data_IF_134002333283
#
_entry.id   IF_134002333283
#
_cell.length_a   1.000
_cell.length_b   1.000
_cell.length_c   1.000
_cell.angle_alpha   90.00
_cell.angle_beta   90.00
_cell.angle_gamma   90.00
#
_symmetry.space_group_name_H-M   'P 1'
#
loop_
_entity.id
_entity.type
_entity.pdbx_description
1 polymer ?
#
# COMPACT_ATOMS: atom_id res chain seq x y z
N UNK A 1 16.08 -9.50 11.36
CA UNK A 1 17.45 -8.58 11.62
C UNK A 1 17.10 -7.24 11.32
N UNK A 2 17.74 -6.05 12.39
CA UNK A 2 17.62 -4.50 11.47
C UNK A 2 18.39 -4.67 9.98
N UNK A 3 17.49 -4.28 8.76
CA UNK A 3 18.11 -4.29 7.97
C UNK A 3 17.69 -5.08 6.56
N UNK A 4 16.96 -6.38 7.30
CA UNK A 4 16.44 -7.22 6.72
C UNK A 4 15.28 -6.56 5.76
N UNK A 5 14.73 -7.69 4.20
CA UNK A 5 14.14 -6.82 3.43
C UNK A 5 12.32 -7.74 3.64
N UNK A 6 11.60 -7.05 3.26
CA UNK A 6 10.67 -7.89 3.52
C UNK A 6 9.74 -7.01 2.21
N UNK A 7 9.91 -8.19 0.63
CA UNK A 7 8.65 -7.77 -0.70
C UNK A 7 7.53 -8.06 -0.47
N UNK A 8 6.70 -7.87 -0.64
CA UNK A 8 5.18 -8.19 -1.36
C UNK A 8 4.81 -7.87 -2.83
N UNK A 9 4.20 -8.57 -2.76
CA UNK A 9 3.25 -7.89 -4.07
C UNK A 9 1.58 -8.67 -3.95
N UNK A 10 0.74 -7.52 -4.97
CA UNK A 10 -0.38 -8.13 -4.26
C UNK A 10 -1.38 -7.44 -5.01
N UNK A 11 -2.43 -8.33 -5.69
CA UNK A 11 -3.33 -7.67 -6.19
C UNK A 11 -4.54 -6.53 -5.76
N UNK A 12 -5.12 -6.11 -6.87
CA UNK A 12 -5.66 -4.89 -6.63
C UNK A 12 -6.78 -5.30 -6.71
N UNK A 13 -8.21 -5.38 -6.40
CA UNK A 13 -9.64 -5.54 -6.75
C UNK A 13 -10.28 -4.33 -6.22
N UNK A 14 -11.59 -4.07 -6.85
CA UNK A 14 -12.58 -3.41 -6.84
C UNK A 14 -13.63 -4.30 -6.85
N UNK A 15 -14.21 -4.74 -5.94
CA UNK A 15 -15.59 -5.28 -5.66
C UNK A 15 -16.79 -5.35 -6.01
N UNK A 16 -16.34 -3.64 -5.77
CA UNK A 16 -18.30 -3.07 -6.22
C UNK A 16 -18.54 -2.82 -7.99
N UNK A 17 -16.96 -2.68 -8.83
CA UNK A 17 -16.96 -2.19 -10.28
C UNK A 17 -16.93 -4.04 -11.14
N UNK A 18 -16.21 -4.89 -10.35
CA UNK A 18 -15.63 -6.47 -11.36
C UNK A 18 -14.93 -7.21 -10.04
N UNK A 19 -15.36 -8.53 -10.41
CA UNK A 19 -14.48 -9.79 -9.18
C UNK A 19 -12.85 -9.77 -10.46
N UNK A 20 -12.75 -8.93 -11.60
CA UNK A 20 -11.65 -8.96 -12.34
C UNK A 20 -10.79 -8.05 -11.58
N UNK A 21 -9.14 -8.12 -11.47
CA UNK A 21 -8.34 -7.47 -11.28
C UNK A 21 -8.09 -5.71 -11.98
N UNK A 22 -8.12 -4.82 -10.59
CA UNK A 22 -7.46 -3.81 -11.28
C UNK A 22 -6.33 -3.45 -11.64
N UNK A 23 -5.69 -3.77 -11.07
CA UNK A 23 -3.99 -3.59 -10.81
C UNK A 23 -3.44 -4.36 -9.66
N UNK A 24 -2.48 -4.40 -9.41
CA UNK A 24 -1.29 -4.58 -8.50
C UNK A 24 -0.64 -3.86 -7.33
N UNK A 25 -0.53 -3.96 -6.29
CA UNK A 25 0.90 -3.32 -5.47
C UNK A 25 2.17 -4.05 -5.10
N UNK A 26 3.02 -3.14 -5.37
CA UNK A 26 4.68 -3.78 -4.64
C UNK A 26 4.75 -2.93 -3.57
N UNK A 27 5.32 -3.72 -2.79
CA UNK A 27 5.55 -2.79 -1.42
C UNK A 27 6.52 -3.59 -1.10
N UNK A 28 7.72 -2.75 -0.33
CA UNK A 28 9.39 -3.01 0.00
C UNK A 28 9.33 -2.53 1.53
N UNK A 29 9.40 -3.21 2.01
CA UNK A 29 9.45 -2.44 4.03
C UNK A 29 11.22 -3.21 4.28
N UNK A 30 11.86 -2.56 4.77
CA UNK A 30 13.05 -2.56 5.61
C UNK A 30 12.55 -2.51 7.22
N UNK A 31 13.40 -4.00 8.15
CA UNK A 31 13.60 -3.61 9.13
C UNK A 31 14.10 -2.88 9.64
N UNK A 32 13.82 -2.17 11.05
CA UNK A 32 14.67 -0.85 11.10
C UNK A 32 14.97 -1.17 12.92
N UNK A 33 14.29 -1.37 13.45
CA UNK A 33 14.43 -2.13 15.04
C UNK A 33 13.04 -2.56 16.11
N UNK A 34 13.53 -3.76 16.61
CA UNK A 34 12.11 -4.06 16.90
C UNK A 34 11.21 -4.49 16.18
N UNK A 35 10.01 -4.43 16.12
CA UNK A 35 8.97 -4.93 15.44
C UNK A 35 8.54 -3.40 13.94
N UNK A 36 9.70 -2.42 14.32
CA UNK A 36 9.20 -1.25 13.33
C UNK A 36 9.81 -1.67 12.14
N UNK A 37 9.42 -1.09 11.05
CA UNK A 37 9.32 -1.29 9.69
C UNK A 37 9.16 0.00 8.89
N UNK A 38 10.50 0.83 8.57
CA UNK A 38 10.13 1.48 6.95
C UNK A 38 9.75 0.88 5.33
N UNK A 39 8.05 1.25 5.09
CA UNK A 39 7.71 0.57 3.68
C UNK A 39 7.80 1.54 2.87
N UNK A 40 8.24 1.37 1.78
CA UNK A 40 7.64 2.19 0.26
C UNK A 40 6.92 1.36 -0.34
N UNK A 41 5.75 1.84 -0.97
CA UNK A 41 4.86 1.11 -2.07
C UNK A 41 4.61 1.76 -3.25
N UNK A 42 4.83 1.29 -4.71
CA UNK A 42 3.63 1.21 -5.41
C UNK A 42 2.24 1.25 -6.11
N UNK A 43 1.41 1.45 -5.84
CA UNK A 43 0.00 0.92 -6.47
C UNK A 43 -0.07 1.57 -8.11
N UNK A 44 0.31 0.21 -8.90
CA UNK A 44 -0.18 0.33 -10.41
C UNK A 44 -1.26 0.11 -10.89
N UNK A 45 -2.61 1.17 -11.05
CA UNK A 45 -3.63 1.39 -11.24
C UNK A 45 -4.18 1.49 -12.99
N UNK A 46 -5.02 1.75 -13.49
CA UNK A 46 -5.57 1.34 -14.97
C UNK A 46 -5.13 3.18 -15.58
N UNK A 47 -4.74 3.36 -14.70
CA UNK A 47 -4.79 4.96 -15.59
C UNK A 47 -3.34 5.80 -14.41
N UNK A 48 -3.01 5.17 -13.90
CA UNK A 48 -1.84 5.75 -13.23
C UNK A 48 -1.23 4.54 -12.10
N UNK A 49 -0.42 5.02 -11.31
CA UNK A 49 0.17 5.11 -10.02
C UNK A 49 0.08 6.08 -8.69
N UNK A 50 0.08 5.20 -7.48
CA UNK A 50 -0.07 6.05 -6.62
C UNK A 50 1.44 5.54 -5.82
N UNK A 51 2.39 6.68 -5.37
CA UNK A 51 3.57 5.85 -4.47
C UNK A 51 3.61 6.30 -2.78
N UNK A 52 3.17 5.50 -2.18
CA UNK A 52 3.27 5.47 -0.58
C UNK A 52 4.51 5.16 -0.10
N UNK A 53 4.78 5.80 1.39
CA UNK A 53 5.59 5.52 2.15
C UNK A 53 5.44 5.83 3.52
N UNK A 54 6.24 5.29 4.67
CA UNK A 54 5.93 5.73 6.09
C UNK A 54 6.38 4.58 6.82
N UNK A 55 5.94 4.68 7.87
CA UNK A 55 6.99 3.70 9.14
C UNK A 55 5.51 2.75 9.47
N UNK A 56 5.64 1.35 9.76
CA UNK A 56 4.87 0.52 10.12
C UNK A 56 5.34 -0.29 11.54
N UNK A 57 4.41 0.07 12.31
CA UNK A 57 4.97 -1.00 13.89
C UNK A 57 3.63 -2.31 13.73
N UNK A 58 2.12 -2.22 13.36
CA UNK A 58 1.68 -2.95 13.14
C UNK A 58 1.09 -3.30 11.84
N UNK A 59 1.32 -4.55 11.43
CA UNK A 59 0.61 -5.00 10.12
C UNK A 59 -0.69 -5.16 9.81
N UNK A 60 -1.52 -5.57 10.91
CA UNK A 60 -2.70 -5.44 11.11
C UNK A 60 -3.71 -4.15 10.62
N UNK A 61 -3.00 -3.15 11.38
CA UNK A 61 -3.84 -1.62 10.63
C UNK A 61 -2.65 -0.75 10.67
N UNK A 62 -2.53 0.13 9.71
CA UNK A 62 -1.51 0.73 9.45
C UNK A 62 -2.15 1.55 8.25
N UNK A 63 -0.96 3.59 8.16
CA UNK A 63 -1.59 4.14 7.60
C UNK A 63 -0.24 4.67 6.93
N UNK A 64 0.03 4.91 5.84
CA UNK A 64 1.38 5.05 4.85
C UNK A 64 0.65 6.84 4.18
N UNK A 65 1.90 7.51 4.13
CA UNK A 65 1.70 9.05 3.46
C UNK A 65 1.48 8.69 2.24
N UNK A 66 0.67 8.98 1.20
CA UNK A 66 0.33 9.32 -0.31
C UNK A 66 1.84 10.61 -0.66
N UNK A 67 3.11 9.81 -1.38
CA UNK A 67 4.10 10.71 -1.26
C UNK A 67 3.92 11.30 -3.34
N UNK A 68 3.22 10.74 -3.65
CA UNK A 68 2.66 11.19 -4.95
C UNK A 68 2.56 10.45 -5.90
N UNK A 69 1.76 10.44 -7.12
CA UNK A 69 1.10 9.57 -8.39
C UNK A 69 1.84 10.37 -9.87
N UNK A 70 1.52 9.36 -10.63
CA UNK A 70 1.68 9.87 -12.25
C UNK A 70 0.44 9.55 -12.69
N UNK A 71 -0.04 9.94 -13.97
CA UNK A 71 -1.18 9.74 -14.89
C UNK A 71 -2.39 10.81 -14.21
N UNK A 72 -3.46 9.61 -13.61
CA UNK A 72 -4.22 10.01 -13.04
C UNK A 72 -4.33 10.70 -11.32
N UNK A 73 -3.66 10.18 -11.25
CA UNK A 73 -3.10 10.45 -10.01
C UNK A 73 -2.14 11.70 -10.09
N UNK A 74 -1.69 12.37 -11.30
CA UNK A 74 -0.88 13.02 -11.20
C UNK A 74 -0.51 14.11 -9.78
N UNK A 75 0.44 14.59 -9.18
CA UNK A 75 0.44 15.28 -7.44
C UNK A 75 -0.21 14.81 -6.56
N UNK A 76 -0.73 13.65 -6.78
CA UNK A 76 -1.69 13.20 -5.28
C UNK A 76 -0.86 13.19 -4.50
N UNK A 77 -1.72 13.69 -3.18
CA UNK A 77 -1.31 13.65 -1.78
C UNK A 77 -2.47 13.11 -0.78
N UNK A 78 -1.58 13.25 0.42
CA UNK A 78 -2.74 12.44 1.43
C UNK A 78 -2.21 11.10 2.13
N UNK A 79 -3.50 10.04 2.29
CA UNK A 79 -2.82 8.95 3.29
C UNK A 79 -3.51 7.56 2.35
N UNK A 80 -2.97 6.65 2.72
CA UNK A 80 -3.33 5.45 2.58
C UNK A 80 -3.65 4.67 4.10
N UNK A 81 -4.87 4.29 3.94
CA UNK A 81 -5.23 3.49 5.27
C UNK A 81 -5.60 2.07 4.75
N UNK A 82 -4.71 0.95 5.86
CA UNK A 82 -4.80 -0.92 5.66
C UNK A 82 -5.69 -0.96 6.74
N UNK A 83 -6.12 -2.03 6.35
CA UNK A 83 -6.97 -2.58 7.56
C UNK A 83 -6.62 -4.24 7.12
N UNK A 84 -6.29 -5.10 7.41
CA UNK A 84 -6.29 -6.29 7.63
C UNK A 84 -7.74 -6.92 7.72
N UNK A 85 -8.06 -7.98 6.55
CA UNK A 85 -9.80 -8.46 6.96
C UNK A 85 -9.41 -10.06 6.87
N UNK A 86 -8.32 -10.69 6.39
CA UNK A 86 -8.30 -12.30 6.60
C UNK A 86 -6.74 -12.81 6.72
N UNK A 87 -6.16 -13.06 7.75
CA UNK A 87 -5.23 -13.89 7.40
C UNK A 87 -4.36 -14.70 6.38
N UNK A 88 -5.65 -16.02 6.21
CA UNK A 88 -5.23 -16.86 5.33
C UNK A 88 -6.58 -17.28 4.20
N UNK A 89 -6.18 -16.56 3.33
CA UNK A 89 -5.40 -16.02 2.58
C UNK A 89 -5.29 -14.47 3.04
N UNK A 90 -3.80 -13.84 3.04
CA UNK A 90 -3.69 -12.36 3.50
C UNK A 90 -4.59 -11.36 2.36
N UNK A 91 -6.02 -10.73 3.45
CA UNK A 91 -6.51 -9.72 2.67
C UNK A 91 -6.36 -8.26 3.49
N UNK A 92 -6.51 -7.65 2.64
CA UNK A 92 -6.67 -6.58 3.07
C UNK A 92 -7.74 -5.08 2.53
N UNK A 93 -8.09 -5.08 2.65
CA UNK A 93 -8.98 -3.57 2.76
C UNK A 93 -7.96 -2.36 2.38
N UNK A 94 -7.72 -1.79 1.76
CA UNK A 94 -7.06 -0.27 1.35
C UNK A 94 -7.69 1.03 1.03
N UNK A 95 -7.56 1.89 1.35
CA UNK A 95 -8.68 2.90 1.04
C UNK A 95 -7.72 4.43 1.18
N UNK A 96 -7.63 4.95 -0.47
CA UNK A 96 -6.66 6.23 -0.09
C UNK A 96 -7.50 7.57 -0.08
N UNK A 97 -7.10 8.32 0.51
CA UNK A 97 -7.98 9.39 0.82
C UNK A 97 -7.24 10.70 0.04
N UNK A 98 -7.53 10.98 -1.04
CA UNK A 98 -6.36 11.55 -1.95
C UNK A 98 -6.72 13.26 -1.95
N UNK A 99 -5.54 14.10 -1.47
CA UNK A 99 -5.72 15.61 -1.88
C UNK A 99 -4.96 15.92 -2.53
N UNK A 100 -5.77 17.19 -3.65
CA UNK A 100 -4.87 17.90 -5.10
C UNK A 100 -5.71 17.91 -5.66
#
# INVERSE_FOLDING_TARGET
SAGDIHIMRHLLYNRRLSARTIGHVEIICSFIVGNSRQCRGTYFLPRGKLIVGGSLIYPQFYELAVLGGTGLYDNARGTLTVTRTARNPNRSIVLFRLVG
#
